data_IF_726219815781
#
_entry.id   IF_726219815781
#
_cell.length_a   1.000
_cell.length_b   1.000
_cell.length_c   1.000
_cell.angle_alpha   90.00
_cell.angle_beta   90.00
_cell.angle_gamma   90.00
#
_symmetry.space_group_name_H-M   'P 1'
#
loop_
_entity.id
_entity.type
_entity.pdbx_description
1 polymer ?
#
# COMPACT_ATOMS: atom_id res chain seq x y z
N UNK A 1 -1.12 -5.50 2.64
CA UNK A 1 -2.66 -5.07 2.65
C UNK A 1 -3.00 -6.81 2.90
N UNK A 2 -4.31 -6.99 3.38
CA UNK A 2 -4.60 -8.76 3.26
C UNK A 2 -4.55 -9.11 1.85
N UNK A 3 -3.47 -10.50 1.96
CA UNK A 3 -3.78 -11.02 0.44
C UNK A 3 -5.21 -11.83 0.08
N UNK A 4 -6.06 -11.94 1.06
CA UNK A 4 -7.25 -12.60 0.66
C UNK A 4 -8.35 -11.93 0.11
N UNK A 5 -9.33 -12.79 -0.53
CA UNK A 5 -10.66 -12.56 -1.61
C UNK A 5 -11.59 -12.40 -0.12
N UNK A 6 -13.02 -11.29 -0.58
CA UNK A 6 -13.48 -11.18 0.58
C UNK A 6 -15.10 -10.69 -0.19
N UNK A 7 -15.47 -11.92 -0.68
CA UNK A 7 -16.26 -11.61 -1.81
C UNK A 7 -16.26 -11.94 -3.28
N UNK A 8 -16.57 -11.14 -4.05
CA UNK A 8 -16.36 -10.45 -5.31
C UNK A 8 -15.02 -9.83 -5.15
N UNK A 9 -14.39 -9.44 -4.37
CA UNK A 9 -13.33 -8.46 -3.83
C UNK A 9 -12.15 -9.12 -3.55
N UNK A 10 -10.87 -8.25 -3.57
CA UNK A 10 -9.57 -8.38 -2.58
C UNK A 10 -9.77 -7.95 -1.70
N UNK A 11 -9.35 -8.77 -0.48
CA UNK A 11 -9.68 -7.65 1.03
C UNK A 11 -8.38 -6.54 0.93
N UNK A 12 -8.74 -5.22 1.07
CA UNK A 12 -8.10 -3.77 1.56
C UNK A 12 -7.66 -3.26 3.02
N UNK A 13 -7.74 -4.20 4.16
CA UNK A 13 -7.70 -3.61 5.12
C UNK A 13 -6.03 -3.96 4.99
N UNK A 14 -5.47 -2.76 5.83
CA UNK A 14 -4.08 -2.67 6.65
C UNK A 14 -3.95 -4.14 7.57
N UNK A 15 -2.80 -5.25 7.49
CA UNK A 15 -2.65 -6.28 8.50
C UNK A 15 -1.64 -5.56 9.45
N UNK A 16 -1.86 -6.51 10.50
CA UNK A 16 -1.19 -5.70 11.65
C UNK A 16 0.01 -6.99 11.92
N UNK A 17 1.08 -6.69 12.11
CA UNK A 17 2.33 -7.81 12.79
C UNK A 17 2.00 -8.41 14.21
N UNK A 18 2.05 -9.91 14.20
CA UNK A 18 2.25 -10.49 15.73
C UNK A 18 2.62 -10.67 16.69
N UNK A 19 4.61 -10.29 15.91
CA UNK A 19 5.64 -10.32 16.24
C UNK A 19 6.18 -11.65 16.10
N UNK A 20 5.18 -12.55 15.60
CA UNK A 20 5.93 -13.83 14.85
C UNK A 20 6.26 -14.49 14.00
N UNK A 21 6.21 -13.09 12.87
CA UNK A 21 6.41 -13.15 11.40
C UNK A 21 5.17 -13.32 11.20
N UNK A 22 4.26 -13.61 11.66
CA UNK A 22 2.73 -13.24 11.64
C UNK A 22 1.97 -12.16 10.98
N UNK A 23 1.06 -11.89 10.48
CA UNK A 23 0.14 -11.24 9.96
C UNK A 23 -1.29 -11.28 10.06
N UNK A 24 -2.26 -10.56 11.27
CA UNK A 24 -3.69 -10.29 11.49
C UNK A 24 -4.37 -9.60 10.44
N UNK A 25 -5.11 -10.14 10.05
CA UNK A 25 -6.33 -9.10 9.25
C UNK A 25 -7.58 -9.04 9.99
N UNK A 26 -7.98 -8.04 10.58
CA UNK A 26 -9.56 -8.00 11.61
C UNK A 26 -10.37 -7.69 10.33
N UNK A 27 -10.34 -7.69 9.15
CA UNK A 27 -11.49 -7.75 8.49
C UNK A 27 -12.11 -8.93 8.04
N UNK A 28 -10.84 -10.06 7.53
CA UNK A 28 -11.04 -11.51 7.56
C UNK A 28 -11.34 -12.26 8.60
N UNK A 29 -10.65 -11.92 9.78
CA UNK A 29 -10.39 -12.27 10.94
C UNK A 29 -9.51 -13.59 11.08
N UNK A 30 -8.60 -13.32 10.30
CA UNK A 30 -7.39 -14.39 10.25
C UNK A 30 -6.12 -14.18 9.81
N UNK A 31 -5.04 -14.94 10.81
CA UNK A 31 -3.91 -14.80 10.40
C UNK A 31 -3.05 -15.38 9.21
N UNK A 32 -2.54 -14.43 8.41
CA UNK A 32 -1.63 -14.66 6.97
C UNK A 32 -0.07 -14.79 7.55
N UNK A 33 0.22 -15.45 6.51
CA UNK A 33 1.84 -15.37 6.36
C UNK A 33 2.86 -14.00 5.86
N UNK A 34 1.77 -13.95 4.65
CA UNK A 34 1.93 -13.16 3.58
C UNK A 34 1.18 -12.23 3.91
N UNK A 35 1.53 -10.94 3.20
CA UNK A 35 0.83 -9.37 2.80
C UNK A 35 1.04 -8.73 1.40
N UNK A 36 0.16 -8.31 0.89
CA UNK A 36 0.19 -7.30 -0.70
C UNK A 36 0.84 -6.18 0.07
N UNK A 37 1.85 -5.78 -0.90
CA UNK A 37 1.98 -3.84 -0.91
C UNK A 37 1.07 -3.44 -2.00
N UNK A 38 0.45 -2.21 -1.14
CA UNK A 38 -0.24 -0.95 -1.64
C UNK A 38 -0.10 0.18 -1.01
N UNK A 39 -0.30 1.36 -2.37
CA UNK A 39 0.09 2.60 -2.56
C UNK A 39 -1.31 3.15 -1.43
N UNK A 40 -0.70 4.07 -0.32
CA UNK A 40 -1.28 4.99 0.52
C UNK A 40 -0.65 6.18 -0.45
N UNK A 41 -0.41 6.92 -1.40
CA UNK A 41 0.45 8.01 -1.89
C UNK A 41 0.10 9.42 -1.58
N UNK A 42 0.43 10.24 -0.67
CA UNK A 42 -0.10 11.43 -0.54
C UNK A 42 0.90 12.40 -1.68
N UNK A 43 -0.18 13.24 -2.14
CA UNK A 43 0.78 13.72 -3.32
C UNK A 43 0.25 15.12 -2.54
N UNK A 44 1.20 16.52 -2.46
CA UNK A 44 0.95 18.33 -2.11
C UNK A 44 1.00 18.40 -3.96
N UNK A 45 -0.17 19.24 -4.21
CA UNK A 45 -0.20 19.71 -5.85
C UNK A 45 -0.22 20.91 -5.50
N UNK A 46 0.40 21.94 -6.32
CA UNK A 46 0.23 23.56 -6.42
C UNK A 46 0.25 23.81 -7.94
N UNK A 47 -0.85 24.39 -8.20
CA UNK A 47 -1.58 25.15 -9.28
C UNK A 47 -1.09 26.79 -9.38
N UNK A 48 -1.15 27.10 -10.71
CA UNK A 48 -0.71 28.67 -10.64
C UNK A 48 -1.83 29.95 -9.59
N UNK A 49 -2.83 29.39 -9.26
CA UNK A 49 -3.66 29.66 -8.39
C UNK A 49 -3.40 29.60 -7.12
N UNK A 50 -2.30 29.40 -6.73
CA UNK A 50 -1.77 29.47 -5.52
C UNK A 50 -2.27 28.77 -4.25
N UNK A 51 -2.79 27.68 -3.99
CA UNK A 51 -2.93 27.06 -3.28
C UNK A 51 -2.34 25.05 -3.28
N UNK A 52 -2.06 24.92 -2.30
CA UNK A 52 -1.67 23.61 -2.05
C UNK A 52 -2.84 22.43 -1.50
N UNK A 53 -2.82 21.49 -2.72
CA UNK A 53 -3.61 20.75 -2.61
C UNK A 53 -3.34 19.67 -2.25
N UNK A 54 -3.47 19.21 -0.99
CA UNK A 54 -2.89 17.32 -0.49
C UNK A 54 -3.73 16.56 -0.94
N UNK A 55 -3.68 15.49 -1.67
CA UNK A 55 -4.25 14.39 -2.11
C UNK A 55 -3.96 13.39 -1.81
N UNK A 56 -4.77 12.11 -1.79
CA UNK A 56 -4.38 11.15 -1.63
C UNK A 56 -5.08 10.21 -2.58
N UNK A 57 -3.72 9.60 -3.39
CA UNK A 57 -3.70 8.49 -4.58
C UNK A 57 -3.03 7.29 -4.03
N UNK A 58 -4.64 6.52 -4.14
CA UNK A 58 -4.60 4.73 -3.69
C UNK A 58 -4.50 3.67 -4.76
N UNK A 59 -3.56 2.74 -4.61
CA UNK A 59 -3.84 1.38 -5.06
C UNK A 59 -3.66 1.52 -6.78
N UNK A 60 -4.24 1.19 -7.56
CA UNK A 60 -4.35 1.23 -8.71
C UNK A 60 -4.42 3.03 -9.74
N UNK A 61 -4.53 3.89 -9.10
CA UNK A 61 -4.26 5.09 -9.22
C UNK A 61 -2.60 6.08 -9.35
N UNK A 62 -2.30 4.82 -8.01
CA UNK A 62 -0.82 5.44 -7.36
C UNK A 62 -0.32 4.52 -8.43
N UNK A 63 -0.04 3.46 -8.50
CA UNK A 63 0.67 2.49 -9.82
C UNK A 63 0.79 3.06 -11.34
N UNK A 64 -0.57 4.14 -11.12
CA UNK A 64 -0.55 4.45 -12.86
C UNK A 64 0.51 6.14 -12.57
N UNK A 65 0.24 6.57 -11.43
CA UNK A 65 1.18 7.69 -11.18
C UNK A 65 2.45 7.36 -10.73
N UNK A 66 3.01 6.65 -10.64
CA UNK A 66 4.28 6.00 -10.03
C UNK A 66 4.88 5.38 -11.06
N UNK A 67 3.87 4.10 -12.13
CA UNK A 67 4.70 4.04 -13.12
C UNK A 67 4.95 2.44 -12.54
N UNK A 68 4.88 2.22 -11.75
CA UNK A 68 5.47 0.38 -10.87
C UNK A 68 4.75 0.38 -10.33
N UNK A 69 4.54 -1.10 -9.68
CA UNK A 69 3.72 -1.71 -8.98
C UNK A 69 4.61 -1.40 -7.15
N UNK A 70 3.27 -1.26 -6.58
CA UNK A 70 4.01 -1.17 -5.21
C UNK A 70 4.83 -1.98 -4.38
N UNK A 71 4.74 -3.21 -4.45
CA UNK A 71 5.86 -4.62 -4.07
C UNK A 71 7.25 -4.31 -5.25
N UNK A 72 7.45 -3.35 -6.08
CA UNK A 72 8.74 -3.40 -6.64
C UNK A 72 8.93 -2.00 -6.00
N UNK A 73 8.25 -0.99 -6.21
CA UNK A 73 8.91 0.33 -5.18
C UNK A 73 9.48 -0.32 -3.76
N UNK A 74 8.43 -1.59 -2.86
CA UNK A 74 9.30 -1.84 -1.70
C UNK A 74 10.45 -2.28 -2.22
N UNK A 75 10.86 -3.12 -3.22
CA UNK A 75 11.87 -3.59 -3.23
C UNK A 75 13.33 -2.44 -3.70
N UNK A 76 13.01 -1.62 -4.69
CA UNK A 76 13.88 -0.43 -5.00
C UNK A 76 14.49 0.23 -3.66
N UNK A 77 13.14 0.36 -2.59
CA UNK A 77 13.76 1.01 -1.23
C UNK A 77 14.70 0.16 -0.25
N UNK A 78 14.34 -1.22 -0.31
CA UNK A 78 15.77 -2.03 0.40
C UNK A 78 16.88 -2.06 -0.24
N UNK A 79 17.36 -1.87 -1.59
CA UNK A 79 18.70 -1.82 -2.43
C UNK A 79 19.12 -0.72 -1.67
N UNK A 80 18.60 0.64 -1.78
CA UNK A 80 18.64 1.42 -1.74
C UNK A 80 19.37 1.88 -0.16
N UNK A 81 18.90 1.26 0.72
CA UNK A 81 19.56 1.02 1.89
C UNK A 81 21.17 0.29 2.46
N UNK A 82 21.38 -0.28 1.27
CA UNK A 82 22.65 -1.38 1.02
C UNK A 82 23.56 -0.64 0.94
N UNK A 83 23.37 0.28 0.37
CA UNK A 83 24.44 1.50 -0.75
C UNK A 83 25.02 2.57 0.19
#
# INVERSE_FOLDING_TARGET
ACPLQKGEKKCRKKVRENGNGSWFCSSCNVQVQNYDYRYALRIDLKDPTGELQSVTAFDETAESIMGVEASDLHLLSIDEDVT
#
